data_IF_012829935184
#
_entry.id   IF_012829935184
#
_cell.length_a   1.000
_cell.length_b   1.000
_cell.length_c   1.000
_cell.angle_alpha   90.00
_cell.angle_beta   90.00
_cell.angle_gamma   90.00
#
_symmetry.space_group_name_H-M   'P 1'
#
loop_
_entity.id
_entity.type
_entity.pdbx_description
1 polymer ?
#
# COMPACT_ATOMS: atom_id res chain seq x y z
N UNK A 1 -13.97 -4.92 5.96
CA UNK A 1 -12.79 -5.92 7.27
C UNK A 1 -11.60 -6.34 6.20
N UNK A 2 -11.74 -7.61 6.18
CA UNK A 2 -10.97 -8.65 5.79
C UNK A 2 -10.47 -8.36 4.18
N UNK A 3 -11.24 -7.25 3.22
CA UNK A 3 -10.31 -7.02 2.18
C UNK A 3 -9.30 -6.06 2.63
N UNK A 4 -9.62 -4.85 3.16
CA UNK A 4 -8.87 -4.30 3.76
C UNK A 4 -7.35 -4.64 4.61
N UNK A 5 -7.60 -5.92 5.34
CA UNK A 5 -6.42 -6.46 6.08
C UNK A 5 -4.96 -6.69 5.22
N UNK A 6 -6.11 -8.00 4.28
CA UNK A 6 -5.17 -8.39 2.91
C UNK A 6 -4.47 -7.54 2.18
N UNK A 7 -5.24 -6.17 1.66
CA UNK A 7 -4.89 -4.90 0.85
C UNK A 7 -3.56 -4.09 1.06
N UNK A 8 -4.21 -4.39 2.47
CA UNK A 8 -2.93 -3.25 3.35
C UNK A 8 -1.24 -3.81 3.08
N UNK A 9 -1.30 -5.13 3.51
CA UNK A 9 0.09 -5.71 3.33
C UNK A 9 0.42 -5.94 2.16
N UNK A 10 -0.14 -6.03 0.95
CA UNK A 10 -0.11 -6.20 -0.31
C UNK A 10 0.50 -4.39 -0.99
N UNK A 11 0.05 -3.50 -1.17
CA UNK A 11 0.33 -2.12 -1.50
C UNK A 11 1.43 -2.08 -0.70
N UNK A 12 1.69 -2.00 0.83
CA UNK A 12 3.13 -1.53 0.95
C UNK A 12 3.81 -2.44 0.45
N UNK A 13 3.90 -3.94 0.02
CA UNK A 13 5.07 -4.76 -0.52
C UNK A 13 5.54 -3.97 -1.65
N UNK A 14 4.49 -3.83 -2.55
CA UNK A 14 4.56 -3.36 -3.73
C UNK A 14 5.20 -2.11 -3.39
N UNK A 15 4.79 -1.08 -2.78
CA UNK A 15 5.32 -0.01 -2.47
C UNK A 15 7.03 0.07 -2.04
N UNK A 16 7.55 -0.61 -1.26
CA UNK A 16 8.68 -1.18 -0.68
C UNK A 16 9.80 -1.74 -2.40
N UNK A 17 9.02 -2.49 -2.68
CA UNK A 17 9.60 -3.40 -4.12
C UNK A 17 9.81 -2.68 -5.39
N UNK A 18 8.96 -1.82 -5.69
CA UNK A 18 9.33 -0.54 -6.22
C UNK A 18 10.52 0.41 -6.04
N UNK A 19 10.13 1.37 -4.71
CA UNK A 19 11.03 2.31 -4.08
C UNK A 19 12.68 1.08 -4.28
N UNK A 20 12.83 0.28 -4.17
CA UNK A 20 13.82 -0.72 -3.83
C UNK A 20 14.35 -0.76 -5.14
N UNK A 21 13.67 -0.99 -5.92
CA UNK A 21 13.87 -1.40 -7.81
C UNK A 21 14.22 0.20 -8.17
N UNK A 22 13.87 1.12 -8.04
CA UNK A 22 14.21 2.71 -8.26
C UNK A 22 15.50 3.03 -7.68
N UNK A 23 15.33 2.68 -6.58
CA UNK A 23 17.40 2.37 -5.86
C UNK A 23 18.65 1.64 -6.68
N UNK A 24 17.96 0.61 -6.78
CA UNK A 24 18.84 0.04 -7.38
C UNK A 24 19.04 0.00 -8.99
N UNK A 25 18.54 1.36 -9.21
CA UNK A 25 19.03 1.60 -10.84
C UNK A 25 17.66 0.79 -11.84
N UNK A 26 17.01 0.02 -11.34
CA UNK A 26 16.36 -0.88 -11.86
C UNK A 26 15.08 0.20 -12.85
N UNK A 27 14.64 0.03 -14.13
CA UNK A 27 13.08 -0.26 -14.67
C UNK A 27 11.98 -0.78 -13.80
N UNK A 28 11.12 0.05 -13.13
CA UNK A 28 10.14 -0.12 -12.07
C UNK A 28 8.93 -1.02 -13.06
N UNK A 29 8.53 -0.40 -14.35
CA UNK A 29 7.77 -1.07 -15.04
C UNK A 29 8.45 -2.28 -15.60
N UNK A 30 9.52 -2.88 -16.08
CA UNK A 30 10.05 -3.63 -16.43
C UNK A 30 10.12 -4.94 -15.55
N UNK A 31 10.09 -4.54 -14.02
CA UNK A 31 10.47 -5.50 -13.10
C UNK A 31 8.70 -5.38 -12.79
N UNK A 32 7.89 -5.11 -12.84
CA UNK A 32 6.47 -5.58 -12.95
C UNK A 32 6.03 -6.44 -13.64
N UNK A 33 6.60 -6.39 -15.11
CA UNK A 33 6.09 -6.84 -16.17
C UNK A 33 6.76 -8.30 -15.91
N UNK A 34 7.83 -8.58 -15.48
CA UNK A 34 9.02 -9.52 -15.39
C UNK A 34 7.63 -10.40 -14.43
N UNK A 35 7.52 -9.94 -13.00
CA UNK A 35 7.00 -10.67 -12.03
C UNK A 35 4.99 -10.31 -12.18
N UNK A 36 4.61 -9.54 -12.61
CA UNK A 36 3.32 -9.80 -12.58
C UNK A 36 2.33 -11.01 -12.65
N UNK A 37 2.97 -12.17 -13.32
CA UNK A 37 2.29 -12.94 -14.06
C UNK A 37 2.85 -14.06 -12.85
N UNK A 38 3.66 -13.88 -12.12
CA UNK A 38 4.01 -15.48 -11.02
C UNK A 38 3.66 -15.14 -10.03
N UNK A 39 4.19 -15.68 -8.77
CA UNK A 39 3.38 -16.11 -7.18
C UNK A 39 3.37 -14.51 -6.57
N UNK A 40 3.99 -13.90 -6.94
CA UNK A 40 4.51 -12.43 -6.44
C UNK A 40 3.01 -11.33 -6.68
N UNK A 41 2.62 -12.15 -8.06
CA UNK A 41 1.23 -11.02 -8.70
C UNK A 41 0.05 -10.19 -7.67
N UNK A 42 -0.02 -9.64 -7.78
CA UNK A 42 -1.80 -9.02 -7.51
C UNK A 42 -2.25 -7.68 -8.18
N UNK A 43 -3.58 -7.90 -8.05
CA UNK A 43 -4.44 -6.96 -8.62
C UNK A 43 -3.33 -5.42 -8.31
N UNK A 44 -3.19 -5.16 -6.98
CA UNK A 44 -2.48 -4.13 -6.62
C UNK A 44 -1.23 -3.77 -7.72
N UNK A 45 -0.62 -4.89 -7.94
CA UNK A 45 0.72 -4.62 -8.59
C UNK A 45 0.52 -4.02 -9.98
N UNK A 46 -0.51 -5.06 -10.67
CA UNK A 46 -0.94 -4.62 -11.97
C UNK A 46 -1.53 -3.11 -12.21
N UNK A 47 -2.34 -2.54 -11.26
CA UNK A 47 -3.46 -1.71 -11.44
C UNK A 47 -3.02 -0.38 -10.92
N UNK A 48 -1.84 -0.53 -10.17
CA UNK A 48 -0.68 0.73 -9.32
C UNK A 48 0.03 1.14 -9.74
N UNK A 49 0.99 0.05 -10.27
CA UNK A 49 2.30 0.09 -10.69
C UNK A 49 2.49 1.40 -11.16
N UNK A 50 2.25 1.82 -12.33
CA UNK A 50 2.44 2.90 -13.20
C UNK A 50 1.99 4.38 -12.31
N UNK A 51 1.13 3.90 -11.67
CA UNK A 51 0.69 5.77 -11.28
C UNK A 51 1.50 5.61 -10.15
N UNK A 52 1.80 4.79 -9.39
CA UNK A 52 3.07 4.90 -8.48
C UNK A 52 4.67 5.28 -8.72
N UNK A 53 4.57 4.84 -9.81
CA UNK A 53 6.50 5.28 -10.55
C UNK A 53 5.87 6.63 -10.95
N UNK A 54 5.09 7.32 -11.72
CA UNK A 54 4.65 8.62 -12.25
C UNK A 54 4.52 9.71 -10.99
N UNK A 55 4.62 9.14 -9.51
CA UNK A 55 4.03 10.16 -8.58
C UNK A 55 2.93 10.50 -8.69
N UNK A 56 1.68 9.66 -9.30
CA UNK A 56 0.58 10.36 -9.36
C UNK A 56 -0.41 9.36 -8.30
N UNK A 57 -1.07 10.27 -7.29
CA UNK A 57 -2.04 9.80 -6.18
C UNK A 57 -3.22 10.42 -6.32
N UNK A 58 -3.80 11.37 -7.08
CA UNK A 58 -5.19 11.69 -6.56
C UNK A 58 -6.02 11.08 -8.05
N UNK A 59 -6.23 9.77 -7.06
CA UNK A 59 -7.57 8.81 -7.78
C UNK A 59 -7.37 7.73 -6.96
N UNK A 60 -8.32 7.10 -7.08
CA UNK A 60 -9.02 6.04 -6.56
C UNK A 60 -9.76 5.72 -5.15
N UNK A 61 -8.96 5.03 -4.11
CA UNK A 61 -9.40 4.98 -2.91
C UNK A 61 -8.15 5.80 -1.88
N UNK A 62 -9.45 6.45 -1.28
CA UNK A 62 -8.21 7.59 -0.21
C UNK A 62 -8.03 7.09 1.00
N UNK A 63 -6.66 7.36 1.24
CA UNK A 63 -6.13 7.18 2.68
C UNK A 63 -6.48 7.41 3.85
N UNK A 64 -7.94 8.26 3.97
CA UNK A 64 -8.68 9.19 4.77
C UNK A 64 -9.19 7.42 5.06
N UNK A 65 -10.04 6.82 3.77
CA UNK A 65 -10.90 5.54 4.51
C UNK A 65 -10.16 4.61 4.38
N UNK A 66 -8.97 4.53 4.17
CA UNK A 66 -8.06 3.18 4.21
C UNK A 66 -8.04 3.10 6.20
N UNK A 67 -7.73 4.24 6.66
CA UNK A 67 -7.14 4.51 7.66
C UNK A 67 -8.63 4.01 8.34
N UNK A 68 -9.76 4.41 8.56
CA UNK A 68 -10.80 4.35 9.06
C UNK A 68 -11.18 2.81 8.85
N UNK A 69 -11.68 1.96 7.52
CA UNK A 69 -11.71 0.71 7.82
C UNK A 69 -10.38 -0.09 8.52
N UNK A 70 -9.12 0.49 8.32
CA UNK A 70 -8.36 -0.14 9.76
C UNK A 70 -8.63 -0.13 10.84
N UNK A 71 -8.65 0.84 11.24
CA UNK A 71 -9.34 1.11 12.47
C UNK A 71 -10.36 0.24 12.98
N UNK A 72 -11.80 0.17 12.31
CA UNK A 72 -12.24 -0.92 12.36
C UNK A 72 -11.87 -2.16 12.51
N UNK A 73 -10.97 -2.98 11.78
CA UNK A 73 -10.36 -4.11 11.66
C UNK A 73 -9.37 -4.18 12.87
N UNK A 74 -8.60 -3.42 13.56
CA UNK A 74 -8.20 -3.80 15.11
C UNK A 74 -8.86 -3.50 15.84
N UNK A 75 -9.96 -2.57 16.13
CA UNK A 75 -10.85 -2.97 16.98
C UNK A 75 -11.62 -4.48 17.34
N UNK A 76 -12.18 -4.76 15.90
CA UNK A 76 -12.94 -6.08 15.83
C UNK A 76 -11.70 -7.07 16.38
N UNK A 77 -10.15 -7.17 15.99
CA UNK A 77 -8.77 -7.72 16.40
C UNK A 77 -8.92 -7.74 17.66
N UNK A 78 -9.26 -6.61 18.44
CA UNK A 78 -9.27 -6.70 20.20
C UNK A 78 -9.99 -7.06 20.84
N UNK A 79 -10.89 -7.13 19.96
CA UNK A 79 -12.56 -8.24 20.62
C UNK A 79 -12.69 -9.44 20.61
N UNK A 80 -12.27 -10.08 19.50
CA UNK A 80 -12.14 -11.22 19.20
C UNK A 80 -10.44 -12.06 19.85
N UNK A 81 -9.38 -11.31 19.98
CA UNK A 81 -8.22 -11.86 20.54
C UNK A 81 -7.42 -12.31 18.97
N UNK A 82 -7.60 -11.47 17.53
CA UNK A 82 -6.82 -12.08 16.67
C UNK A 82 -5.70 -11.21 16.78
N UNK A 83 -4.69 -11.59 16.09
CA UNK A 83 -3.55 -10.61 16.09
C UNK A 83 -3.33 -10.13 14.43
N UNK A 84 -3.28 -8.43 14.61
CA UNK A 84 -3.08 -8.40 13.26
C UNK A 84 -1.66 -7.03 12.99
N UNK A 85 -0.74 -7.64 13.28
CA UNK A 85 0.96 -7.20 13.23
C UNK A 85 1.27 -6.51 12.32
N UNK A 86 0.67 -6.84 10.79
CA UNK A 86 1.36 -6.21 9.78
C UNK A 86 0.15 -4.90 9.38
N UNK A 87 -1.33 -5.58 9.86
CA UNK A 87 -2.41 -4.18 9.76
C UNK A 87 -1.63 -2.63 10.79
N UNK A 88 -1.65 -3.32 11.73
CA UNK A 88 -1.28 -2.19 12.39
C UNK A 88 0.03 -1.55 12.37
N UNK A 89 1.08 -2.25 11.85
CA UNK A 89 1.93 -1.25 10.90
C UNK A 89 1.95 -0.68 9.82
N UNK A 90 0.82 -1.05 8.95
CA UNK A 90 0.84 -0.52 8.14
C UNK A 90 -0.38 0.92 7.73
N UNK A 91 -0.88 0.49 9.34
CA UNK A 91 -2.13 1.65 9.42
C UNK A 91 -0.89 3.16 9.85
N UNK A 92 0.04 3.00 11.15
CA UNK A 92 0.82 3.63 10.92
C UNK A 92 1.77 4.29 9.88
N UNK A 93 1.84 3.50 8.60
CA UNK A 93 2.52 4.06 7.57
C UNK A 93 1.73 4.94 6.88
N UNK A 94 0.04 4.89 6.67
CA UNK A 94 -0.94 5.71 6.34
C UNK A 94 -0.45 6.96 7.14
N UNK A 95 -0.81 6.95 8.36
CA UNK A 95 -0.65 8.29 9.11
C UNK A 95 0.18 8.98 8.75
N UNK A 96 1.93 8.56 8.54
CA UNK A 96 3.23 9.26 8.39
C UNK A 96 2.22 10.13 6.55
N UNK A 97 1.66 9.36 5.70
CA UNK A 97 0.78 9.36 4.72
C UNK A 97 -0.35 11.04 5.17
N UNK A 98 -0.87 10.64 6.08
CA UNK A 98 -2.07 12.16 6.34
C UNK A 98 -0.93 12.87 6.67
N UNK A 99 0.19 12.43 7.53
CA UNK A 99 1.28 13.93 8.26
C UNK A 99 2.05 14.81 6.72
N UNK A 100 1.63 13.78 5.76
CA UNK A 100 2.71 14.53 4.44
C UNK A 100 1.98 15.36 3.49
N UNK A 101 0.16 15.29 4.28
CA UNK A 101 -0.95 16.16 3.88
C UNK A 101 -1.61 15.29 2.39
N UNK A 102 -1.28 13.87 2.50
CA UNK A 102 -1.80 12.96 1.67
C UNK A 102 -3.64 12.26 1.95
N UNK A 103 -3.95 13.24 2.76
CA UNK A 103 -5.31 12.08 2.60
C UNK A 103 -6.10 12.07 2.17
N UNK A 104 -6.10 12.31 0.99
CA UNK A 104 -7.12 12.16 -0.41
C UNK A 104 -6.18 11.47 -1.49
N UNK A 105 -4.87 11.07 -1.52
CA UNK A 105 -3.91 10.26 -1.74
C UNK A 105 -4.27 8.36 -2.20
N UNK A 106 -4.77 8.26 -3.40
CA UNK A 106 -5.10 6.40 -3.70
C UNK A 106 -3.82 6.00 -2.12
N UNK A 107 -4.08 4.53 -2.00
CA UNK A 107 -3.64 4.16 -0.66
C UNK A 107 -2.08 3.62 -1.55
N UNK A 108 -1.77 3.69 -2.86
CA UNK A 108 -0.81 3.42 -3.44
C UNK A 108 0.49 4.59 -2.98
N UNK A 109 -0.15 5.49 -2.04
CA UNK A 109 0.70 6.47 -1.24
C UNK A 109 1.87 6.12 -0.96
N UNK A 110 1.60 5.08 -0.47
CA UNK A 110 2.67 4.94 0.84
C UNK A 110 4.19 4.97 0.08
N UNK A 111 4.34 4.50 -0.87
CA UNK A 111 5.64 4.22 -1.52
C UNK A 111 6.21 6.36 -1.17
N UNK A 112 5.79 6.85 -1.02
CA UNK A 112 5.80 8.66 -0.85
C UNK A 112 6.70 8.56 0.61
N UNK A 113 6.94 7.31 1.47
CA UNK A 113 7.63 7.26 2.64
C UNK A 113 8.91 7.00 2.13
N UNK A 114 9.29 6.41 1.04
CA UNK A 114 10.04 6.04 1.26
C UNK A 114 11.25 5.84 0.27
N UNK A 115 10.35 7.37 -0.74
CA UNK A 115 11.33 8.40 -1.92
C UNK A 115 12.00 9.63 -1.21
#
# INVERSE_FOLDING_TARGET
>A
IVNQICIAGLVQALSEGLAFAEKAGLDGRAVVEAISGGAAGSWQMVNRHETMLDDHFEHGFAVDWMRKDLAICLAEAEQTGAALPVTALVDQFYKDVQNMGGNRWDTSSLIKRLR
#
